data_IF_931323647946
#
_entry.id   IF_931323647946
#
_cell.length_a   1.000
_cell.length_b   1.000
_cell.length_c   1.000
_cell.angle_alpha   90.00
_cell.angle_beta   90.00
_cell.angle_gamma   90.00
#
_symmetry.space_group_name_H-M   'P 1'
#
loop_
_entity.id
_entity.type
_entity.pdbx_description
1 polymer ?
#
# COMPACT_ATOMS: atom_id res chain seq x y z
N UNK A 1 -5.93 11.05 14.31
CA UNK A 1 -5.10 11.04 13.04
C UNK A 1 -4.48 9.25 13.22
N UNK A 2 -4.23 8.14 12.54
CA UNK A 2 -3.52 7.07 12.22
C UNK A 2 -1.73 7.80 11.74
N UNK A 3 -1.57 8.26 11.11
CA UNK A 3 -0.28 8.57 10.41
C UNK A 3 0.18 10.06 10.73
N UNK A 4 1.11 10.24 11.67
CA UNK A 4 1.24 12.27 11.39
C UNK A 4 2.69 11.92 10.35
N UNK A 5 3.34 13.10 9.75
CA UNK A 5 4.75 13.36 9.23
C UNK A 5 5.13 14.96 9.60
N UNK A 6 6.49 14.84 10.37
CA UNK A 6 6.38 16.33 10.52
C UNK A 6 7.50 16.86 10.42
N UNK A 7 8.09 17.96 9.65
CA UNK A 7 8.86 18.50 8.71
C UNK A 7 10.24 17.25 8.23
N UNK A 8 9.54 17.14 7.63
CA UNK A 8 10.39 15.76 6.76
C UNK A 8 11.46 16.54 5.43
N UNK A 9 12.20 16.57 5.83
CA UNK A 9 13.70 16.77 5.01
C UNK A 9 14.70 15.65 4.64
N UNK A 10 14.87 15.87 3.14
CA UNK A 10 15.49 14.75 2.61
C UNK A 10 16.61 15.05 1.56
N UNK A 11 17.64 14.98 1.16
CA UNK A 11 18.64 15.28 0.49
C UNK A 11 19.51 13.98 0.01
N UNK A 12 19.78 14.45 -1.36
CA UNK A 12 20.34 13.36 -2.31
C UNK A 12 21.89 14.28 -2.68
N UNK A 13 23.08 13.50 -2.82
CA UNK A 13 24.28 13.74 -3.46
C UNK A 13 24.65 13.34 -5.04
N UNK A 14 24.38 14.03 -6.02
CA UNK A 14 24.86 13.88 -7.41
C UNK A 14 26.55 12.92 -7.37
N UNK A 15 26.44 12.43 -8.15
CA UNK A 15 28.39 11.72 -8.41
C UNK A 15 28.92 12.86 -8.25
N UNK A 16 28.66 14.40 -8.71
CA UNK A 16 29.57 15.33 -8.59
C UNK A 16 29.18 16.23 -7.41
N UNK A 17 28.89 15.32 -6.10
CA UNK A 17 28.95 16.40 -4.73
C UNK A 17 27.74 17.03 -4.74
N UNK A 18 26.85 17.56 -5.92
CA UNK A 18 25.92 18.69 -5.34
C UNK A 18 25.14 18.24 -5.32
N UNK A 19 24.94 18.65 -3.75
CA UNK A 19 23.71 18.62 -3.25
C UNK A 19 22.07 19.34 -3.61
N UNK A 20 21.03 18.18 -3.82
CA UNK A 20 19.47 18.76 -4.49
C UNK A 20 18.62 18.06 -3.11
N UNK A 21 17.88 19.24 -2.78
CA UNK A 21 16.87 18.84 -1.77
C UNK A 21 15.62 18.47 -2.59
N UNK A 22 14.97 16.85 -1.99
CA UNK A 22 14.10 16.57 -2.59
C UNK A 22 12.90 16.50 -1.80
N UNK A 23 12.82 16.61 -0.60
CA UNK A 23 11.74 17.10 0.63
C UNK A 23 12.33 18.32 1.44
N UNK A 24 11.74 18.82 1.34
CA UNK A 24 11.57 20.66 2.01
C UNK A 24 10.74 20.61 3.52
N UNK A 25 10.76 20.05 3.89
CA UNK A 25 10.05 20.37 5.02
C UNK A 25 8.22 19.41 5.23
N UNK A 26 8.51 18.35 5.06
CA UNK A 26 6.77 17.98 4.69
C UNK A 26 6.17 17.74 6.11
N UNK A 27 5.14 18.31 5.76
CA UNK A 27 4.36 18.30 6.84
C UNK A 27 2.88 17.61 6.43
N UNK A 28 2.24 16.41 7.32
CA UNK A 28 1.15 15.70 6.92
C UNK A 28 0.92 14.81 7.63
N UNK A 29 -0.78 14.52 7.67
CA UNK A 29 -1.57 13.64 8.59
C UNK A 29 -2.47 12.84 7.33
N UNK A 30 -2.92 11.63 8.17
CA UNK A 30 -4.04 10.76 7.91
C UNK A 30 -4.52 10.42 8.97
N UNK A 31 -6.05 10.78 8.58
CA UNK A 31 -7.29 10.08 9.14
C UNK A 31 -7.09 8.63 9.42
N UNK A 32 -7.81 8.15 10.34
CA UNK A 32 -7.96 6.63 10.51
C UNK A 32 -9.17 6.40 9.84
N UNK A 33 -9.32 5.45 9.25
CA UNK A 33 -10.80 4.83 8.61
C UNK A 33 -10.98 5.44 7.35
N UNK A 34 -9.61 5.72 6.76
CA UNK A 34 -10.25 6.51 5.30
C UNK A 34 -9.63 6.41 4.19
N UNK A 35 -9.31 6.45 3.11
CA UNK A 35 -8.63 6.86 2.07
C UNK A 35 -8.14 8.49 1.61
N UNK A 36 -6.87 8.36 1.88
CA UNK A 36 -5.88 9.35 1.67
C UNK A 36 -5.41 9.21 0.31
N UNK A 37 -5.37 10.12 -0.58
CA UNK A 37 -4.46 10.17 -1.71
C UNK A 37 -2.83 11.34 -1.37
N UNK A 38 -1.98 11.03 -1.70
CA UNK A 38 -1.33 11.65 -2.01
C UNK A 38 -0.50 11.72 -3.46
N UNK A 39 -0.71 12.98 -4.33
CA UNK A 39 -0.91 13.28 -5.55
C UNK A 39 0.63 14.19 -6.03
N UNK A 40 1.42 14.38 -7.15
CA UNK A 40 2.37 15.00 -7.02
C UNK A 40 3.00 15.24 -8.58
N UNK A 41 3.66 15.84 -9.00
CA UNK A 41 4.26 15.43 -10.21
C UNK A 41 5.31 14.60 -10.22
N UNK A 42 6.09 13.80 -11.11
CA UNK A 42 6.66 13.36 -11.48
C UNK A 42 8.23 13.52 -10.87
N UNK A 43 8.94 13.10 -9.56
CA UNK A 43 10.11 13.44 -9.25
C UNK A 43 9.57 14.54 -8.19
N UNK A 44 8.62 14.36 -7.47
CA UNK A 44 8.06 15.13 -6.36
C UNK A 44 8.54 14.84 -5.17
N UNK A 45 9.01 13.60 -5.35
CA UNK A 45 9.21 12.65 -3.39
C UNK A 45 8.49 12.11 -3.09
N UNK A 46 7.16 11.67 -3.72
CA UNK A 46 5.87 11.09 -2.88
C UNK A 46 6.70 9.25 -3.07
N UNK A 47 7.25 8.71 -3.51
CA UNK A 47 7.82 7.55 -3.34
C UNK A 47 8.87 7.35 -2.13
N UNK A 48 10.01 8.47 -2.11
CA UNK A 48 10.50 8.72 -0.99
C UNK A 48 10.36 9.08 0.64
N UNK A 49 8.74 9.65 -0.15
CA UNK A 49 8.46 9.24 1.58
C UNK A 49 7.69 8.21 2.06
N UNK A 50 6.95 7.74 0.99
CA UNK A 50 6.70 6.43 1.34
C UNK A 50 7.70 5.47 1.99
N UNK A 51 8.93 5.44 1.03
CA UNK A 51 10.03 4.56 1.83
C UNK A 51 10.11 5.22 2.72
N UNK A 52 10.63 6.64 3.13
CA UNK A 52 10.59 7.19 5.04
C UNK A 52 9.32 6.58 5.75
N UNK A 53 8.49 6.77 5.38
CA UNK A 53 7.13 6.03 6.68
C UNK A 53 7.35 4.91 6.67
N UNK A 54 7.65 4.30 5.53
CA UNK A 54 7.60 2.18 5.88
C UNK A 54 9.00 1.95 6.21
N UNK A 55 9.98 2.82 6.67
CA UNK A 55 11.44 2.60 6.85
C UNK A 55 12.42 1.97 6.39
N UNK A 56 12.18 2.32 5.01
CA UNK A 56 13.19 1.75 4.02
C UNK A 56 14.12 2.71 3.31
N UNK A 57 14.00 4.13 3.84
CA UNK A 57 15.22 5.50 3.81
C UNK A 57 15.14 5.86 4.60
N UNK A 58 16.40 5.93 4.93
CA UNK A 58 17.41 6.74 6.41
C UNK A 58 17.93 8.00 6.11
N UNK A 59 18.15 8.57 6.64
CA UNK A 59 19.30 9.65 6.84
C UNK A 59 18.29 10.96 6.43
N UNK A 60 17.16 11.08 6.46
CA UNK A 60 16.25 12.21 6.36
C UNK A 60 16.05 12.69 8.09
N UNK A 61 15.80 14.13 7.98
CA UNK A 61 15.45 15.03 8.99
C UNK A 61 13.66 14.61 9.48
N UNK A 62 13.00 14.83 10.67
CA UNK A 62 11.74 15.24 10.67
C UNK A 62 11.35 14.15 11.76
N UNK A 63 10.04 14.12 11.03
CA UNK A 63 9.42 12.93 12.61
C UNK A 63 8.29 12.01 11.91
N UNK A 64 8.54 10.98 12.01
CA UNK A 64 6.70 10.45 11.77
C UNK A 64 6.40 9.41 12.65
N UNK A 65 5.40 9.78 13.07
CA UNK A 65 4.48 9.51 14.04
C UNK A 65 3.16 7.94 13.24
N UNK A 66 3.37 6.63 14.19
CA UNK A 66 2.14 5.88 13.79
C UNK A 66 1.58 5.63 14.90
N UNK A 67 0.06 5.76 15.01
CA UNK A 67 -0.53 5.90 16.00
C UNK A 67 0.05 5.87 17.74
N UNK A 68 0.04 7.44 17.21
CA UNK A 68 1.29 8.23 18.41
C UNK A 68 2.62 7.19 18.62
N UNK A 69 2.74 6.59 18.25
CA UNK A 69 4.29 5.94 18.55
C UNK A 69 5.70 6.30 17.67
N UNK A 70 6.61 6.93 18.01
CA UNK A 70 7.48 7.34 17.05
C UNK A 70 8.37 6.07 16.35
N UNK A 71 8.12 6.49 15.06
CA UNK A 71 8.55 5.06 14.48
C UNK A 71 9.88 5.69 13.62
N UNK A 72 10.40 7.05 13.64
CA UNK A 72 10.90 7.29 12.72
C UNK A 72 12.80 6.90 12.67
N UNK A 73 12.98 6.06 13.34
CA UNK A 73 14.33 5.55 13.98
C UNK A 73 14.27 3.48 13.61
N UNK A 74 13.02 3.43 13.51
CA UNK A 74 12.56 1.57 13.55
C UNK A 74 12.69 1.28 11.99
N UNK A 75 12.86 0.13 11.88
CA UNK A 75 13.42 -0.72 10.46
C UNK A 75 12.00 -1.11 10.32
N UNK A 76 12.00 -1.38 8.98
CA UNK A 76 10.77 -1.50 8.03
C UNK A 76 10.02 -2.67 8.47
N UNK A 77 10.79 -4.00 9.04
CA UNK A 77 10.30 -5.22 9.46
C UNK A 77 9.62 -5.01 11.07
N UNK A 78 10.49 -3.68 11.69
CA UNK A 78 9.04 -3.23 12.93
C UNK A 78 8.29 -2.64 12.81
N UNK A 79 8.13 -1.92 11.68
CA UNK A 79 7.09 -1.14 10.96
C UNK A 79 5.79 -2.00 10.83
N UNK A 80 6.06 -3.07 10.31
CA UNK A 80 5.37 -3.92 9.56
C UNK A 80 4.54 -4.62 11.06
N UNK A 81 5.25 -5.01 11.65
CA UNK A 81 4.49 -5.82 13.23
C UNK A 81 4.08 -4.50 13.79
N UNK A 82 3.63 -3.57 13.75
CA UNK A 82 2.74 -2.15 14.37
C UNK A 82 1.56 -2.28 13.19
N UNK A 83 1.49 -2.99 12.40
CA UNK A 83 -0.17 -2.76 11.32
C UNK A 83 0.57 -1.72 10.15
N UNK A 84 1.50 -1.71 9.71
CA UNK A 84 1.58 -0.75 8.42
C UNK A 84 1.91 -2.04 7.70
N UNK A 85 1.54 -1.97 6.41
CA UNK A 85 1.10 -2.86 5.37
C UNK A 85 1.97 -2.14 4.42
N UNK A 86 2.40 -2.49 2.93
CA UNK A 86 2.54 -1.65 1.85
C UNK A 86 2.56 -2.73 0.80
N UNK A 87 1.62 -2.01 -0.23
CA UNK A 87 2.15 -2.50 -1.81
C UNK A 87 2.68 -1.25 -2.56
N UNK A 88 4.59 -2.18 -3.05
CA UNK A 88 5.17 -1.61 -3.71
C UNK A 88 5.01 -0.89 -5.16
N UNK A 89 5.42 -0.33 -5.96
CA UNK A 89 5.71 -0.36 -7.18
C UNK A 89 6.07 -1.31 -7.82
N UNK A 90 6.02 -2.17 -9.16
CA UNK A 90 6.38 -3.68 -9.41
C UNK A 90 5.56 -4.91 -8.91
N UNK A 91 6.26 -5.67 -9.28
CA UNK A 91 5.79 -6.98 -9.24
C UNK A 91 5.77 -7.28 -7.68
N UNK A 92 4.64 -8.77 -7.54
CA UNK A 92 5.10 -8.31 -6.01
C UNK A 92 4.58 -9.84 -5.24
N UNK A 93 4.05 -10.39 -6.36
CA UNK A 93 3.84 -11.92 -6.03
C UNK A 93 5.46 -12.72 -6.41
N UNK A 94 5.13 -13.80 -5.61
CA UNK A 94 6.62 -14.50 -5.60
C UNK A 94 6.49 -15.56 -6.75
N UNK A 95 6.94 -15.02 -8.18
CA UNK A 95 6.85 -15.85 -9.68
C UNK A 95 6.72 -17.24 -9.12
N UNK A 96 7.24 -18.24 -8.65
CA UNK A 96 7.48 -19.84 -8.53
C UNK A 96 6.65 -20.40 -6.83
N UNK A 97 6.28 -19.51 -6.58
CA UNK A 97 4.74 -19.81 -5.53
C UNK A 97 3.39 -20.06 -6.16
N UNK A 98 2.88 -20.52 -5.73
CA UNK A 98 1.44 -21.04 -6.39
C UNK A 98 0.16 -20.17 -6.08
N UNK A 99 -0.74 -19.77 -6.62
CA UNK A 99 -1.73 -18.71 -6.12
C UNK A 99 -2.01 -19.01 -4.55
N UNK A 100 -1.94 -20.33 -4.21
CA UNK A 100 -2.41 -20.53 -2.62
C UNK A 100 -1.33 -19.70 -1.85
N UNK A 101 0.14 -20.33 -2.01
CA UNK A 101 1.33 -19.86 -0.95
C UNK A 101 1.39 -18.88 -1.04
N UNK A 102 1.47 -17.89 -2.26
CA UNK A 102 1.61 -16.16 -2.25
C UNK A 102 0.17 -16.01 -1.54
N UNK A 103 -1.17 -15.95 -1.03
CA UNK A 103 -1.92 -15.39 -0.52
C UNK A 103 -1.09 -15.72 0.99
N UNK A 104 -1.16 -17.10 1.49
CA UNK A 104 -0.79 -17.60 3.09
C UNK A 104 -0.09 -16.98 3.35
N UNK A 105 1.54 -16.33 2.94
CA UNK A 105 2.46 -16.10 3.32
C UNK A 105 2.16 -14.59 4.09
N UNK A 106 1.20 -13.83 3.56
CA UNK A 106 0.69 -12.74 4.17
C UNK A 106 -0.17 -12.83 5.08
N UNK A 107 -0.41 -13.83 5.50
CA UNK A 107 -0.82 -13.84 6.80
C UNK A 107 -0.28 -13.76 7.87
N UNK A 108 -0.74 -12.96 9.33
CA UNK A 108 -0.18 -12.59 10.07
C UNK A 108 -0.09 -14.05 10.65
N UNK A 109 -0.64 -14.86 10.83
CA UNK A 109 -0.68 -15.68 11.43
C UNK A 109 0.80 -16.71 11.36
N UNK A 110 1.63 -16.93 12.07
CA UNK A 110 3.03 -17.46 12.35
C UNK A 110 3.10 -18.58 12.96
N UNK A 111 1.86 -19.07 12.79
CA UNK A 111 1.59 -20.61 13.26
C UNK A 111 2.52 -21.96 12.21
N UNK A 112 3.43 -22.64 12.76
CA UNK A 112 4.39 -23.34 11.80
C UNK A 112 5.60 -22.69 11.22
N UNK A 113 5.35 -21.30 11.13
CA UNK A 113 6.71 -20.97 11.01
C UNK A 113 7.96 -21.12 12.61
N UNK A 114 8.01 -21.70 13.19
CA UNK A 114 8.90 -22.50 14.16
C UNK A 114 8.96 -23.78 14.44
N UNK A 115 10.23 -24.51 13.90
CA UNK A 115 10.55 -25.98 13.72
C UNK A 115 9.89 -26.61 15.02
N UNK A 116 9.91 -26.10 16.08
CA UNK A 116 9.38 -26.72 17.16
C UNK A 116 7.70 -27.46 16.90
N UNK A 117 7.16 -26.61 16.17
CA UNK A 117 5.26 -26.31 16.37
C UNK A 117 5.23 -27.23 15.09
N UNK A 118 5.69 -27.59 14.50
CA UNK A 118 5.86 -28.36 13.21
C UNK A 118 5.83 -30.04 13.60
N UNK A 119 7.53 -30.19 14.75
CA UNK A 119 7.25 -31.46 14.91
C UNK A 119 6.24 -31.77 16.14
N UNK A 120 6.03 -30.89 16.79
CA UNK A 120 5.37 -31.04 18.44
C UNK A 120 3.57 -30.50 18.25
N UNK A 121 3.60 -30.02 17.19
CA UNK A 121 1.73 -28.90 17.47
C UNK A 121 1.28 -29.45 15.88
N UNK A 122 1.77 -30.47 15.51
CA UNK A 122 1.36 -30.88 13.90
C UNK A 122 -0.36 -30.87 13.51
N UNK A 123 -0.95 -30.92 14.61
CA UNK A 123 -2.65 -30.77 14.36
C UNK A 123 -3.23 -29.46 14.57
N UNK A 124 -2.12 -28.23 15.62
CA UNK A 124 -2.39 -26.74 15.43
C UNK A 124 -2.09 -26.26 14.46
N UNK A 125 -1.16 -27.20 13.46
CA UNK A 125 -0.42 -26.38 12.39
C UNK A 125 -0.99 -26.35 11.36
N UNK A 126 -1.89 -27.99 10.94
CA UNK A 126 -2.72 -28.37 10.08
C UNK A 126 -4.09 -27.32 10.60
N UNK A 127 -4.43 -27.30 11.27
CA UNK A 127 -5.48 -26.13 11.75
C UNK A 127 -5.60 -24.86 10.98
N UNK A 128 -4.68 -24.48 11.57
CA UNK A 128 -3.82 -22.98 10.95
C UNK A 128 -3.74 -22.99 9.71
N UNK A 129 -3.21 -23.78 8.62
CA UNK A 129 -3.11 -23.76 7.46
C UNK A 129 -4.39 -23.78 7.04
N UNK A 130 -5.69 -24.73 7.23
CA UNK A 130 -6.45 -24.76 6.76
C UNK A 130 -7.55 -23.38 6.76
N UNK A 131 -7.43 -22.89 7.95
CA UNK A 131 -7.81 -21.61 8.28
C UNK A 131 -7.42 -20.52 7.48
N UNK A 132 -5.98 -20.46 6.97
CA UNK A 132 -5.84 -19.33 6.20
C UNK A 132 -5.76 -19.67 5.00
N UNK A 133 -5.96 -20.74 4.41
CA UNK A 133 -6.66 -21.67 2.83
C UNK A 133 -7.92 -20.78 2.99
N UNK A 134 -8.94 -21.69 3.52
CA UNK A 134 -10.39 -20.73 4.02
C UNK A 134 -10.68 -19.27 4.00
N UNK A 135 -9.83 -18.73 4.42
CA UNK A 135 -9.54 -17.31 4.43
C UNK A 135 -9.40 -16.43 3.06
N UNK A 136 -8.19 -17.05 2.08
CA UNK A 136 -7.74 -16.82 1.07
C UNK A 136 -9.02 -16.62 0.08
N UNK A 137 -9.77 -18.11 -0.09
CA UNK A 137 -10.94 -18.53 -0.59
C UNK A 137 -11.48 -17.64 -0.29
N UNK A 138 -12.38 -17.01 0.65
CA UNK A 138 -13.08 -16.36 1.20
C UNK A 138 -12.60 -14.70 0.57
N UNK A 139 -11.42 -14.41 0.62
CA UNK A 139 -11.37 -13.44 -0.07
C UNK A 139 -11.23 -12.91 -1.30
N UNK A 140 -10.45 -14.45 -1.99
CA UNK A 140 -10.81 -14.32 -3.24
C UNK A 140 -12.02 -14.37 -3.89
N UNK A 141 -12.98 -14.97 -3.08
CA UNK A 141 -14.72 -14.70 -3.58
C UNK A 141 -15.66 -13.63 -3.55
N UNK A 142 -15.16 -12.83 -2.22
CA UNK A 142 -15.89 -11.52 -1.94
C UNK A 142 -14.90 -10.58 -3.30
N UNK A 143 -13.53 -10.38 -3.15
CA UNK A 143 -13.27 -9.51 -4.42
C UNK A 143 -13.63 -9.67 -5.66
N UNK A 144 -13.53 -11.16 -5.85
CA UNK A 144 -13.82 -11.18 -8.02
C UNK A 144 -14.69 -12.00 -8.19
N UNK A 145 -16.03 -12.24 -7.00
CA UNK A 145 -17.06 -12.65 -7.10
C UNK A 145 -17.26 -14.75 -7.14
N UNK A 146 -17.93 -14.92 -6.93
CA UNK A 146 -18.32 -16.54 -6.32
C UNK A 146 -17.94 -16.97 -7.79
N UNK A 147 -17.24 -18.20 -7.99
CA UNK A 147 -16.78 -19.01 -9.45
C UNK A 147 -16.26 -17.96 -10.01
N UNK A 148 -15.17 -17.19 -9.30
CA UNK A 148 -13.93 -16.26 -10.45
C UNK A 148 -12.70 -17.63 -10.29
N UNK A 149 -12.02 -17.43 -11.91
CA UNK A 149 -11.47 -18.00 -12.29
C UNK A 149 -10.16 -18.21 -11.15
N UNK A 150 -10.05 -17.79 -10.57
CA UNK A 150 -9.11 -17.13 -9.20
C UNK A 150 -9.20 -18.73 -8.40
N UNK A 151 -10.35 -19.15 -8.34
CA UNK A 151 -10.65 -20.16 -7.46
C UNK A 151 -10.49 -21.25 -7.82
N UNK A 152 -9.91 -21.82 -9.20
CA UNK A 152 -9.53 -22.72 -10.38
C UNK A 152 -8.09 -22.71 -10.57
N UNK A 153 -7.02 -22.21 -10.11
CA UNK A 153 -5.72 -21.61 -10.38
C UNK A 153 -5.38 -21.00 -8.94
N UNK A 154 -5.53 -22.11 -7.94
CA UNK A 154 -5.02 -21.83 -6.61
C UNK A 154 -3.74 -22.74 -6.61
N UNK A 155 -4.02 -23.95 -7.23
CA UNK A 155 -2.19 -24.58 -7.55
C UNK A 155 -1.93 -24.07 -8.16
N UNK A 156 -1.91 -23.02 -9.60
CA UNK A 156 -1.19 -22.51 -10.51
C UNK A 156 -0.20 -21.61 -9.71
N UNK A 157 1.06 -21.48 -10.87
CA UNK A 157 1.69 -20.67 -10.33
C UNK A 157 1.62 -18.85 -10.82
N UNK A 158 2.13 -18.25 -9.83
CA UNK A 158 1.97 -16.86 -10.10
C UNK A 158 2.60 -16.38 -11.39
N UNK A 159 3.31 -16.75 -11.77
CA UNK A 159 4.17 -16.48 -12.95
C UNK A 159 3.23 -16.85 -14.27
N UNK A 160 2.09 -17.44 -14.71
CA UNK A 160 1.06 -17.98 -15.53
C UNK A 160 -0.04 -16.83 -15.26
N UNK A 161 -0.16 -16.20 -14.47
CA UNK A 161 -1.16 -14.69 -14.50
C UNK A 161 -0.32 -13.83 -15.18
N UNK A 162 -1.43 -13.28 -15.83
CA UNK A 162 -0.92 -11.36 -16.23
C UNK A 162 -0.39 -10.43 -15.25
N UNK A 163 0.53 -9.45 -15.90
CA UNK A 163 0.38 -8.56 -15.02
C UNK A 163 0.01 -7.95 -14.20
N UNK A 164 -1.56 -7.40 -15.01
CA UNK A 164 -2.40 -6.92 -13.90
C UNK A 164 -3.25 -7.83 -13.79
N UNK A 165 -3.20 -9.21 -13.03
CA UNK A 165 -3.88 -9.89 -12.39
C UNK A 165 -3.40 -10.78 -11.50
N UNK A 166 -1.61 -10.20 -11.36
CA UNK A 166 -0.78 -10.65 -10.29
C UNK A 166 -0.90 -9.56 -9.29
N UNK A 167 -1.20 -7.93 -10.41
CA UNK A 167 -1.24 -6.61 -9.46
C UNK A 167 -2.48 -6.86 -8.51
N UNK A 168 -3.78 -7.14 -9.16
CA UNK A 168 -5.20 -7.27 -8.37
C UNK A 168 -5.26 -8.61 -7.27
N UNK A 169 -4.06 -9.93 -7.32
CA UNK A 169 -3.77 -10.50 -6.63
C UNK A 169 -3.16 -10.01 -5.08
N UNK A 170 -1.86 -9.61 -5.90
CA UNK A 170 -1.37 -8.54 -4.63
C UNK A 170 -2.26 -7.67 -3.59
N UNK A 171 -3.18 -7.04 -4.56
CA UNK A 171 -3.96 -6.09 -3.77
C UNK A 171 -5.01 -7.24 -2.52
N UNK A 172 -5.75 -8.42 -3.16
CA UNK A 172 -6.06 -8.61 -2.69
C UNK A 172 -5.37 -9.78 -1.35
N UNK A 173 -4.02 -9.62 -1.58
CA UNK A 173 -3.62 -10.53 -0.45
C UNK A 173 -3.37 -9.70 0.96
N UNK A 174 -3.19 -8.17 0.77
CA UNK A 174 -3.00 -7.54 1.62
C UNK A 174 -4.25 -7.70 2.41
N UNK A 175 -5.57 -7.75 2.05
CA UNK A 175 -6.64 -8.66 3.24
C UNK A 175 -6.24 -9.94 4.21
N UNK A 176 -5.28 -10.75 3.35
CA UNK A 176 -4.59 -11.45 4.52
C UNK A 176 -4.40 -11.14 5.81
N UNK A 177 -3.94 -10.16 5.91
CA UNK A 177 -3.27 -9.18 7.25
C UNK A 177 -3.90 -8.20 7.95
N UNK A 178 -3.91 -8.34 8.91
CA UNK A 178 -4.16 -6.81 9.96
C UNK A 178 -3.71 -5.85 10.13
N UNK A 179 -3.64 -5.25 8.70
CA UNK A 179 -2.72 -3.79 8.96
C UNK A 179 -3.58 -3.01 8.88
N UNK A 180 -3.04 -1.98 9.71
CA UNK A 180 -4.55 -0.92 10.10
C UNK A 180 -3.90 0.17 9.09
N UNK A 181 -3.00 0.38 8.90
CA UNK A 181 -2.79 1.47 8.06
C UNK A 181 -2.06 0.59 6.38
N UNK A 182 -2.03 1.06 5.18
CA UNK A 182 -2.05 0.22 3.98
C UNK A 182 -1.68 1.28 3.27
N UNK A 183 -0.24 1.33 3.03
CA UNK A 183 0.69 2.61 1.76
C UNK A 183 0.69 1.50 0.11
N UNK A 184 -0.18 1.82 -0.85
CA UNK A 184 -0.26 1.79 -1.67
C UNK A 184 0.74 2.28 -2.99
N UNK A 185 1.79 2.16 -3.44
CA UNK A 185 2.42 3.01 -4.80
C UNK A 185 2.16 2.38 -5.74
N UNK A 186 1.17 3.19 -6.49
CA UNK A 186 0.50 3.47 -7.96
C UNK A 186 -0.17 1.99 -8.35
N UNK A 187 -1.20 1.32 -7.34
CA UNK A 187 -1.86 0.38 -7.42
C UNK A 187 -2.44 0.47 -8.93
N UNK A 188 -2.96 1.02 -9.64
CA UNK A 188 -3.56 1.14 -11.01
C UNK A 188 -2.36 1.23 -12.45
N UNK A 189 -1.14 1.46 -12.33
CA UNK A 189 -0.41 1.56 -12.80
C UNK A 189 -0.08 0.44 -13.90
N UNK A 190 0.19 0.57 -15.37
CA UNK A 190 0.28 -0.83 -16.00
C UNK A 190 -0.95 -1.68 -16.07
N UNK A 191 -2.10 -1.25 -15.56
CA UNK A 191 -3.38 -2.63 -15.41
C UNK A 191 -4.24 -1.99 -16.47
N UNK A 192 -4.48 -2.97 -16.93
CA UNK A 192 -6.14 -2.93 -18.16
C UNK A 192 -7.06 -2.32 -17.53
N UNK A 193 -7.55 -1.24 -18.14
CA UNK A 193 -9.05 -0.44 -17.67
C UNK A 193 -9.89 -1.34 -16.77
N UNK A 194 -10.23 -2.50 -17.89
CA UNK A 194 -11.15 -3.31 -17.18
C UNK A 194 -11.23 -3.62 -15.90
N UNK A 195 -9.91 -3.61 -15.19
CA UNK A 195 -9.66 -4.05 -13.56
C UNK A 195 -9.83 -2.74 -12.62
N UNK A 196 -9.62 -1.66 -13.13
CA UNK A 196 -10.14 -0.53 -12.74
C UNK A 196 -10.86 -0.29 -11.33
N UNK A 197 -12.08 -0.82 -11.76
CA UNK A 197 -13.76 -0.84 -10.88
C UNK A 197 -13.45 -1.92 -9.76
N UNK A 198 -12.41 -2.83 -10.01
CA UNK A 198 -12.05 -4.13 -9.02
C UNK A 198 -11.13 -3.62 -8.26
N UNK A 199 -10.21 -2.77 -8.43
CA UNK A 199 -9.20 -2.05 -7.74
C UNK A 199 -10.09 -1.15 -6.66
N UNK A 200 -11.24 0.02 -7.32
CA UNK A 200 -11.96 0.61 -6.31
C UNK A 200 -12.54 -0.41 -5.45
N UNK A 201 -13.27 -0.98 -5.75
CA UNK A 201 -14.02 -2.00 -4.30
C UNK A 201 -12.93 -2.41 -3.79
N UNK A 202 -12.07 -2.96 -4.04
CA UNK A 202 -11.07 -3.92 -2.97
C UNK A 202 -10.33 -3.32 -2.23
N UNK A 203 -9.82 -1.32 -2.35
CA UNK A 203 -9.65 -0.08 -1.33
C UNK A 203 -10.66 0.06 -0.72
N UNK A 204 -12.15 -0.04 -1.33
CA UNK A 204 -13.35 0.62 -0.59
C UNK A 204 -13.64 -0.78 0.55
N UNK A 205 -13.41 -1.73 0.01
CA UNK A 205 -13.38 -2.85 1.13
C UNK A 205 -12.19 -2.81 2.09
N UNK A 206 -11.48 -2.65 2.12
CA UNK A 206 -10.40 -2.31 2.67
C UNK A 206 -10.99 -1.13 3.76
N UNK A 207 -11.59 -0.44 3.78
CA UNK A 207 -12.15 0.51 4.75
C UNK A 207 -12.76 0.36 5.09
N UNK A 208 -14.29 0.38 4.67
CA UNK A 208 -15.40 -0.14 4.71
C UNK A 208 -15.69 -1.36 5.79
N UNK A 209 -15.38 -2.12 5.09
CA UNK A 209 -15.08 -3.43 5.61
C UNK A 209 -14.44 -4.16 6.55
N UNK A 210 -12.99 -3.53 6.76
CA UNK A 210 -11.81 -4.18 7.69
C UNK A 210 -11.76 -2.92 8.32
N UNK A 211 -11.95 -1.66 8.16
CA UNK A 211 -11.89 -0.93 8.92
C UNK A 211 -10.46 -0.07 8.91
N UNK A 212 -9.41 -0.62 8.20
CA UNK A 212 -8.41 -0.31 7.74
C UNK A 212 -8.27 1.51 7.37
N UNK A 213 -7.14 1.52 7.25
CA UNK A 213 -6.70 3.01 6.28
C UNK A 213 -5.76 3.00 5.46
N UNK A 214 -5.99 3.65 4.12
CA UNK A 214 -5.42 3.78 2.88
C UNK A 214 -4.52 4.91 2.81
N UNK A 215 -3.20 5.32 2.74
CA UNK A 215 -2.73 6.26 1.86
C UNK A 215 -2.07 5.79 0.50
N UNK A 216 -2.37 6.42 -0.50
CA UNK A 216 -2.29 6.04 -1.80
C UNK A 216 -1.58 6.89 -2.34
N UNK A 217 -0.37 6.61 -3.30
CA UNK A 217 0.59 7.91 -4.60
C UNK A 217 -0.46 6.84 -5.81
N UNK A 218 -0.98 7.87 -6.40
CA UNK A 218 -1.74 7.68 -7.62
C UNK A 218 -1.49 8.59 -8.66
N UNK A 219 -1.57 8.47 -10.47
CA UNK A 219 -1.45 9.69 -10.91
C UNK A 219 -3.04 10.03 -12.02
N UNK A 220 -3.53 8.78 -11.81
CA UNK A 220 -4.88 8.92 -12.28
C UNK A 220 -6.01 9.66 -11.63
N UNK A 221 -6.06 11.11 -11.88
CA UNK A 221 -7.49 11.48 -10.93
C UNK A 221 -8.54 11.18 -10.77
N UNK A 222 -9.32 10.44 -11.81
CA UNK A 222 -10.90 9.88 -12.42
C UNK A 222 -10.37 8.81 -11.15
N UNK A 223 -9.65 7.66 -10.74
CA UNK A 223 -9.30 7.12 -10.09
C UNK A 223 -9.28 7.67 -8.63
N UNK A 224 -8.20 8.56 -8.52
CA UNK A 224 -8.27 9.40 -7.20
C UNK A 224 -9.57 10.21 -6.64
N UNK A 225 -10.21 10.89 -7.48
CA UNK A 225 -11.40 11.09 -7.45
C UNK A 225 -12.43 10.02 -6.93
N UNK A 226 -12.79 8.81 -7.73
CA UNK A 226 -13.89 7.86 -7.04
C UNK A 226 -12.99 7.22 -6.18
N UNK A 227 -12.04 7.44 -5.34
CA UNK A 227 -11.64 6.10 -4.02
C UNK A 227 -11.49 7.05 -2.81
N UNK A 228 -10.86 8.40 -2.96
CA UNK A 228 -10.03 9.04 -2.27
C UNK A 228 -10.82 10.23 -1.31
N UNK A 229 -10.95 9.56 -0.31
CA UNK A 229 -11.65 11.28 0.52
C UNK A 229 -11.53 12.51 1.09
N UNK A 230 -9.34 12.27 1.22
CA UNK A 230 -8.64 12.94 1.33
C UNK A 230 -7.65 13.56 0.04
N UNK A 231 -6.53 14.06 0.46
CA UNK A 231 -6.27 14.70 -0.89
C UNK A 231 -4.44 15.57 -0.28
N UNK A 232 -3.71 14.79 -0.52
CA UNK A 232 -2.56 16.14 -0.41
C UNK A 232 -1.99 16.27 -1.54
N UNK A 233 -1.46 17.34 -2.17
CA UNK A 233 -1.03 17.80 -3.05
C UNK A 233 0.44 18.39 -2.36
N UNK A 234 1.72 17.28 -3.34
CA UNK A 234 3.01 17.20 -2.82
C UNK A 234 3.63 18.24 -4.14
N UNK A 235 4.19 19.14 -4.26
CA UNK A 235 4.95 20.11 -5.10
C UNK A 235 6.51 20.52 -4.58
N UNK A 236 7.90 20.40 -5.00
CA UNK A 236 8.63 21.11 -4.86
C UNK A 236 9.11 20.79 -3.50
N UNK A 237 8.67 19.52 -2.82
CA UNK A 237 9.55 18.71 -1.59
C UNK A 237 8.45 19.13 -0.56
N UNK A 238 7.14 19.66 -0.62
CA UNK A 238 6.19 20.45 0.11
C UNK A 238 5.00 19.99 -0.05
N UNK A 239 4.06 20.20 1.01
CA UNK A 239 2.49 19.52 0.81
C UNK A 239 2.38 21.45 0.61
N UNK A 240 1.89 21.42 -0.94
CA UNK A 240 1.60 23.05 -1.09
C UNK A 240 -0.30 22.67 -1.07
N UNK A 241 -1.15 22.13 -0.97
CA UNK A 241 -2.46 21.78 -0.62
C UNK A 241 -2.74 20.72 -0.06
N UNK A 242 -3.66 20.68 0.97
CA UNK A 242 -4.73 19.49 1.97
C UNK A 242 -5.91 19.53 1.95
N UNK A 243 -6.87 18.92 1.90
CA UNK A 243 -8.20 19.08 2.30
C UNK A 243 -9.18 17.69 1.63
N UNK A 244 -10.45 17.89 1.21
CA UNK A 244 -11.42 17.28 0.56
C UNK A 244 -10.58 17.06 -1.23
N UNK A 245 -10.92 15.56 -1.51
CA UNK A 245 -10.30 15.41 -2.80
C UNK A 245 -10.87 16.04 -4.08
N UNK A 246 -12.14 16.04 -3.89
CA UNK A 246 -12.53 17.30 -5.04
C UNK A 246 -12.07 18.70 -4.86
N UNK A 247 -11.99 19.36 -3.65
CA UNK A 247 -11.04 20.47 -3.86
C UNK A 247 -9.83 20.97 -3.92
N UNK A 248 -9.07 19.37 -3.64
CA UNK A 248 -8.05 19.15 -3.99
C UNK A 248 -7.28 19.16 -5.45
N UNK A 249 -8.08 18.80 -6.22
CA UNK A 249 -8.31 17.90 -7.84
C UNK A 249 -8.61 19.52 -8.49
N UNK A 250 -10.26 19.85 -7.86
CA UNK A 250 -10.28 21.25 -8.90
C UNK A 250 -9.88 22.41 -8.53
N UNK A 251 -8.65 22.67 -7.99
CA UNK A 251 -7.83 23.58 -7.59
C UNK A 251 -6.99 23.87 -9.13
N UNK A 252 -6.97 25.23 -9.51
CA UNK A 252 -6.95 25.82 -10.64
C UNK A 252 -5.40 25.86 -11.03
N UNK A 253 -4.63 26.12 -9.79
CA UNK A 253 -3.10 25.92 -9.76
C UNK A 253 -2.70 24.06 -10.12
N UNK A 254 -2.95 23.48 -9.22
CA UNK A 254 -3.00 22.29 -9.59
C UNK A 254 -3.09 21.20 -11.05
N UNK A 255 -4.60 22.18 -10.98
CA UNK A 255 -4.85 21.63 -12.61
C UNK A 255 -4.42 21.42 -13.71
N UNK A 256 -3.47 23.03 -13.88
CA UNK A 256 -2.56 23.60 -14.69
C UNK A 256 -1.29 22.74 -14.55
N UNK A 257 -1.06 22.69 -13.27
CA UNK A 257 0.77 21.71 -12.97
C UNK A 257 0.41 20.21 -13.29
N UNK A 258 -0.79 19.83 -13.21
CA UNK A 258 -0.89 18.35 -13.72
C UNK A 258 -1.83 17.77 -14.86
N UNK A 259 -2.44 18.65 -15.03
CA UNK A 259 -3.01 18.28 -16.50
C UNK A 259 -2.35 18.88 -17.81
N UNK A 260 -1.52 20.03 -17.80
CA UNK A 260 -0.65 20.49 -18.91
C UNK A 260 -2.14 21.61 -19.73
N UNK A 261 -3.42 22.18 -18.26
CA UNK A 261 -4.29 22.47 -19.33
C UNK A 261 -4.06 24.13 -18.56
#
# INVERSE_FOLDING_TARGET
>A
MILEVRDIRMSYANARKEVFNLLNGVDMAVEEGKVTALIGGNGAGKTTLFNIISGFEKGFKGKVVLEGNDITKLSAHKISLMGLGRLFQGRQLMDDLTLMENMKIASDDTTGENPFDCFFRRRKVATSEAAKEQQAIDILKRVFGEGNKYLNMLDHKASELSYGEQRLIAMARLLMGNDRLLLLDEPTSGVNPKYIDTFRTIIRDMVEKEGQTVLLIEHNMSFVRSVADHCHYLADGKIIKSGATAEVLDDPVIRKDYLGL
#
